data_IF_269050602873
#
_entry.id   IF_269050602873
#
_cell.length_a   1.000
_cell.length_b   1.000
_cell.length_c   1.000
_cell.angle_alpha   90.00
_cell.angle_beta   90.00
_cell.angle_gamma   90.00
#
_symmetry.space_group_name_H-M   'P 1'
#
loop_
_entity.id
_entity.type
_entity.pdbx_description
1 polymer ?
#
# COMPACT_ATOMS: atom_id res chain seq x y z
N UNK A 1 19.73 -22.02 -42.15
CA UNK A 1 19.80 -20.86 -42.89
C UNK A 1 21.38 -19.47 -42.74
N UNK A 2 22.59 -20.07 -42.89
CA UNK A 2 23.61 -19.36 -42.06
C UNK A 2 23.09 -17.96 -42.64
N UNK A 3 23.22 -16.76 -41.73
CA UNK A 3 22.65 -15.02 -41.99
C UNK A 3 24.16 -14.95 -42.40
N UNK A 4 24.01 -13.42 -43.70
CA UNK A 4 25.06 -12.83 -44.51
C UNK A 4 26.23 -12.67 -43.54
N UNK A 5 27.67 -13.07 -44.31
CA UNK A 5 29.00 -12.77 -43.60
C UNK A 5 28.73 -11.27 -43.12
N UNK A 6 28.47 -10.47 -42.25
CA UNK A 6 29.23 -9.06 -41.72
C UNK A 6 30.07 -8.84 -42.56
N UNK A 7 29.93 -7.61 -43.41
CA UNK A 7 30.94 -6.87 -43.43
C UNK A 7 31.39 -5.54 -43.00
N UNK A 8 32.19 -4.72 -42.91
CA UNK A 8 32.44 -3.86 -42.61
C UNK A 8 31.77 -2.49 -42.85
N UNK A 9 31.59 -1.71 -41.62
CA UNK A 9 30.32 -0.60 -42.03
C UNK A 9 28.83 -0.98 -41.78
N UNK A 10 28.66 -2.55 -41.41
CA UNK A 10 27.45 -2.63 -41.06
C UNK A 10 27.26 -2.22 -39.41
N UNK A 11 26.14 -1.81 -39.50
CA UNK A 11 25.67 -1.14 -38.29
C UNK A 11 25.28 -2.45 -37.37
N UNK A 12 25.68 -2.37 -35.83
CA UNK A 12 25.57 -3.34 -35.08
C UNK A 12 25.28 -2.75 -32.72
N UNK A 13 24.07 -2.98 -32.81
CA UNK A 13 23.63 -2.41 -31.65
C UNK A 13 24.70 -3.04 -30.83
N UNK A 14 25.18 -4.29 -30.32
CA UNK A 14 25.84 -4.28 -29.69
C UNK A 14 27.47 -3.31 -29.75
N UNK A 15 28.16 -2.78 -31.26
CA UNK A 15 29.17 -2.58 -30.99
C UNK A 15 28.79 -0.91 -31.11
N UNK A 16 27.61 -0.44 -31.43
CA UNK A 16 27.26 1.21 -31.37
C UNK A 16 27.09 1.04 -29.49
N UNK A 17 26.46 0.35 -28.60
CA UNK A 17 26.80 0.33 -27.08
C UNK A 17 27.83 0.29 -26.77
N UNK A 18 28.81 -0.62 -27.36
CA UNK A 18 30.04 -0.28 -26.61
C UNK A 18 30.64 0.73 -26.84
N UNK A 19 30.83 0.95 -27.98
CA UNK A 19 31.45 2.47 -28.72
C UNK A 19 30.51 3.83 -27.52
N UNK A 20 29.14 3.69 -27.45
CA UNK A 20 28.66 4.71 -26.53
C UNK A 20 29.39 4.75 -24.80
N UNK A 21 29.66 3.66 -24.74
CA UNK A 21 30.11 3.36 -22.89
C UNK A 21 31.78 4.13 -23.06
N UNK A 22 32.32 4.09 -24.63
CA UNK A 22 34.11 4.74 -24.36
C UNK A 22 33.92 6.11 -25.05
N UNK A 23 33.02 6.48 -25.63
CA UNK A 23 32.88 8.22 -25.91
C UNK A 23 32.25 8.48 -24.50
N UNK A 24 31.31 7.58 -23.59
CA UNK A 24 31.02 8.50 -22.31
C UNK A 24 32.45 8.30 -21.34
N UNK A 25 33.82 7.36 -21.19
CA UNK A 25 35.23 7.61 -20.69
C UNK A 25 35.68 8.92 -21.50
N UNK A 26 35.56 8.92 -22.58
CA UNK A 26 37.04 10.04 -23.02
C UNK A 26 36.34 11.14 -23.37
N UNK A 27 35.29 11.10 -23.12
CA UNK A 27 34.23 12.79 -23.17
C UNK A 27 34.03 13.02 -21.61
N UNK A 28 34.63 12.80 -20.50
CA UNK A 28 34.37 12.86 -19.29
C UNK A 28 35.70 13.58 -19.40
N UNK A 29 35.95 15.23 -18.11
CA UNK A 29 36.82 15.50 -18.39
C UNK A 29 37.38 15.48 -16.68
N UNK A 30 36.38 15.81 -15.94
CA UNK A 30 36.77 15.67 -14.06
C UNK A 30 36.42 14.58 -13.48
N UNK A 31 35.00 13.94 -13.54
CA UNK A 31 34.50 12.95 -12.79
C UNK A 31 33.79 12.28 -13.59
N UNK A 32 33.59 10.71 -13.62
CA UNK A 32 33.10 9.75 -14.32
C UNK A 32 32.40 8.80 -13.25
N UNK A 33 31.02 9.43 -12.95
CA UNK A 33 29.73 8.41 -12.14
C UNK A 33 29.45 7.24 -12.87
N UNK A 34 30.09 6.41 -12.57
CA UNK A 34 28.95 5.04 -12.96
C UNK A 34 27.77 4.16 -11.83
N UNK A 35 27.04 3.89 -12.48
CA UNK A 35 26.03 2.99 -11.15
C UNK A 35 25.00 1.88 -11.42
N UNK A 36 25.52 0.85 -10.97
CA UNK A 36 24.22 -0.51 -11.59
C UNK A 36 23.54 -0.61 -10.12
N UNK A 37 22.46 -1.51 -10.22
CA UNK A 37 21.45 -2.62 -9.88
C UNK A 37 22.18 -3.81 -9.02
N UNK A 38 23.11 -3.91 -8.02
CA UNK A 38 23.78 -4.47 -7.40
C UNK A 38 22.90 -5.69 -7.03
N UNK A 39 21.81 -5.55 -6.39
CA UNK A 39 21.01 -6.51 -5.91
C UNK A 39 19.52 -6.30 -6.28
N UNK A 40 18.68 -7.36 -6.41
CA UNK A 40 17.51 -7.85 -6.35
C UNK A 40 16.48 -7.21 -5.44
N UNK A 41 15.59 -6.16 -5.55
CA UNK A 41 14.71 -5.65 -4.48
C UNK A 41 13.41 -6.55 -3.82
N UNK A 42 13.10 -7.64 -4.44
CA UNK A 42 12.55 -8.64 -3.84
C UNK A 42 12.76 -9.73 -3.09
N UNK A 43 14.25 -10.07 -3.47
CA UNK A 43 14.56 -11.67 -2.88
C UNK A 43 16.37 -11.33 -2.63
N UNK A 44 16.76 -9.65 -2.85
CA UNK A 44 18.45 -9.81 -2.21
C UNK A 44 19.29 -10.07 -3.11
N UNK A 45 18.36 -11.26 -4.21
CA UNK A 45 20.03 -11.67 -4.96
C UNK A 45 21.47 -10.95 -5.51
N UNK A 46 22.83 -11.22 -5.73
CA UNK A 46 23.17 -10.58 -5.85
C UNK A 46 22.86 -9.87 -8.04
N UNK A 47 23.26 -8.82 -8.57
CA UNK A 47 23.33 -8.80 -9.83
C UNK A 47 24.49 -8.39 -10.14
N UNK A 48 24.91 -8.72 -10.95
CA UNK A 48 25.72 -8.61 -11.80
C UNK A 48 25.68 -7.25 -12.82
N UNK A 49 27.35 -6.36 -12.75
CA UNK A 49 27.21 -4.90 -13.28
C UNK A 49 27.17 -5.59 -15.13
N UNK A 50 26.85 -4.69 -15.85
CA UNK A 50 27.05 -4.58 -17.45
C UNK A 50 27.77 -5.32 -17.96
N UNK A 51 28.63 -6.04 -18.70
CA UNK A 51 29.60 -6.31 -19.24
C UNK A 51 30.99 -5.41 -19.45
N UNK A 52 30.35 -4.72 -20.00
CA UNK A 52 31.02 -3.22 -20.48
C UNK A 52 31.94 -2.39 -19.38
N UNK A 53 31.14 -2.42 -18.08
CA UNK A 53 31.40 -2.19 -16.53
C UNK A 53 32.28 -2.91 -16.02
N UNK A 54 32.19 -4.31 -16.52
CA UNK A 54 32.81 -5.25 -15.63
C UNK A 54 34.30 -5.32 -16.21
N UNK A 55 33.85 -5.35 -17.75
CA UNK A 55 35.50 -5.31 -18.08
C UNK A 55 36.28 -3.78 -18.19
N UNK A 56 35.65 -3.16 -17.84
CA UNK A 56 36.45 -1.64 -17.37
C UNK A 56 36.92 -1.35 -15.75
N UNK A 57 36.15 -1.97 -15.17
CA UNK A 57 36.30 -2.52 -13.61
C UNK A 57 37.45 -3.22 -13.84
N UNK A 58 38.08 -4.56 -14.24
CA UNK A 58 38.58 -5.53 -14.38
C UNK A 58 40.03 -4.47 -15.05
N UNK A 59 40.03 -3.66 -15.93
CA UNK A 59 41.16 -2.93 -16.95
C UNK A 59 41.41 -1.95 -15.50
N UNK A 60 41.10 -1.69 -15.29
CA UNK A 60 41.21 -0.68 -13.80
C UNK A 60 42.32 -1.32 -12.71
N UNK A 61 41.42 -2.61 -12.31
CA UNK A 61 42.04 -3.43 -10.96
C UNK A 61 43.37 -3.78 -11.85
N UNK A 62 43.51 -4.29 -13.16
CA UNK A 62 44.77 -5.15 -13.51
C UNK A 62 45.73 -4.67 -14.37
N UNK A 63 45.34 -3.38 -14.92
CA UNK A 63 45.74 -2.42 -15.32
C UNK A 63 47.09 -1.31 -14.77
N UNK A 64 45.81 -0.86 -13.86
CA UNK A 64 46.40 0.15 -14.12
C UNK A 64 46.55 0.27 -11.70
N UNK A 65 46.23 -1.22 -11.62
CA UNK A 65 46.36 -1.34 -10.13
C UNK A 65 45.71 -0.64 -9.27
N UNK A 66 44.07 0.05 -9.80
CA UNK A 66 43.48 0.89 -8.67
C UNK A 66 43.06 0.10 -8.01
N UNK A 67 42.61 0.26 -7.01
CA UNK A 67 42.10 -0.37 -5.36
C UNK A 67 40.44 -0.23 -5.81
N UNK A 68 39.95 -0.77 -6.72
CA UNK A 68 38.12 -0.34 -6.48
C UNK A 68 37.61 -0.39 -5.42
N UNK A 69 37.83 -1.11 -4.50
CA UNK A 69 36.94 -0.79 -3.20
C UNK A 69 37.11 0.58 -2.47
N UNK A 70 37.98 1.15 -2.82
CA UNK A 70 38.12 2.77 -2.32
C UNK A 70 37.40 3.66 -3.20
N UNK A 71 36.63 3.22 -4.39
CA UNK A 71 36.07 3.56 -5.16
C UNK A 71 34.47 3.35 -5.43
N UNK A 72 34.16 2.11 -4.82
CA UNK A 72 32.94 0.94 -4.81
C UNK A 72 32.22 1.46 -3.71
N UNK A 73 31.12 2.25 -3.80
CA UNK A 73 30.12 2.62 -2.81
C UNK A 73 29.09 1.67 -3.09
N UNK A 74 28.60 1.00 -1.48
CA UNK A 74 27.39 0.40 -1.58
C UNK A 74 26.23 1.36 -1.08
N UNK A 75 25.38 1.10 -2.22
CA UNK A 75 24.13 2.37 -1.34
C UNK A 75 22.78 1.76 -1.13
N UNK A 76 22.73 2.13 0.14
CA UNK A 76 21.68 1.41 1.31
C UNK A 76 20.17 1.32 0.50
N UNK A 77 19.59 0.10 0.81
CA UNK A 77 18.51 0.22 0.26
C UNK A 77 17.60 0.78 0.45
N UNK A 78 16.75 1.63 1.59
CA UNK A 78 16.19 2.44 1.87
C UNK A 78 17.03 3.98 2.58
N UNK A 79 16.53 4.93 1.72
CA UNK A 79 17.03 6.48 1.97
C UNK A 79 17.18 7.07 3.29
N UNK A 80 16.37 6.52 4.25
CA UNK A 80 16.57 6.70 5.63
C UNK A 80 17.42 6.03 6.15
N UNK A 81 18.13 5.01 5.51
CA UNK A 81 18.97 4.19 6.45
C UNK A 81 20.46 5.05 7.27
N UNK A 82 20.38 4.68 8.24
CA UNK A 82 21.69 5.12 8.48
C UNK A 82 22.69 5.62 8.01
N UNK A 83 23.24 4.43 7.81
CA UNK A 83 24.56 4.12 6.99
C UNK A 83 24.53 5.12 5.90
N UNK A 84 23.43 5.92 5.39
CA UNK A 84 23.37 6.74 3.51
C UNK A 84 23.59 8.47 4.50
N UNK A 85 23.62 8.50 5.89
CA UNK A 85 23.96 10.27 6.79
C UNK A 85 25.15 10.30 6.95
N UNK A 86 25.83 8.49 7.16
CA UNK A 86 26.91 8.87 8.00
C UNK A 86 28.12 7.96 6.89
N UNK A 87 28.88 8.68 7.72
CA UNK A 87 30.70 7.96 6.22
C UNK A 87 30.66 9.52 5.38
N UNK A 88 31.59 9.42 4.32
CA UNK A 88 31.86 10.13 3.13
C UNK A 88 31.07 10.80 2.27
N UNK A 89 30.18 10.38 2.12
CA UNK A 89 29.07 10.92 1.21
C UNK A 89 27.63 10.82 2.29
N UNK A 90 27.63 11.41 2.77
CA UNK A 90 26.55 11.70 3.42
C UNK A 90 25.28 12.45 2.53
N UNK A 91 24.00 12.07 2.81
CA UNK A 91 22.77 12.64 1.81
C UNK A 91 22.72 13.81 2.78
N UNK A 92 22.33 14.77 1.69
CA UNK A 92 22.05 15.80 1.84
C UNK A 92 20.31 15.93 2.35
N UNK A 93 19.60 15.06 2.24
CA UNK A 93 17.79 14.95 2.29
C UNK A 93 17.56 15.20 3.77
N UNK A 94 16.97 16.47 4.42
CA UNK A 94 16.70 16.97 5.60
C UNK A 94 15.39 15.82 6.47
N UNK A 95 14.24 15.38 5.12
CA UNK A 95 13.43 15.01 5.93
C UNK A 95 13.64 13.59 6.32
N UNK A 96 14.59 12.95 5.80
CA UNK A 96 15.09 11.04 5.92
C UNK A 96 15.90 11.43 6.75
N UNK A 97 16.98 12.52 6.91
CA UNK A 97 17.77 12.25 8.09
C UNK A 97 16.77 12.74 9.63
N UNK A 98 16.06 13.17 9.58
CA UNK A 98 14.80 13.52 10.55
C UNK A 98 14.26 11.91 11.25
N UNK A 99 13.94 11.26 10.30
CA UNK A 99 13.51 10.09 10.39
C UNK A 99 14.30 8.88 10.05
N UNK A 100 15.74 8.66 9.95
CA UNK A 100 16.64 7.90 10.52
C UNK A 100 16.85 8.62 11.99
N UNK A 101 17.32 9.86 12.35
CA UNK A 101 17.48 10.03 14.07
C UNK A 101 16.57 9.86 14.90
N UNK A 102 14.84 9.51 14.62
CA UNK A 102 13.68 9.43 15.28
C UNK A 102 14.25 7.45 15.40
N UNK A 103 14.44 7.04 14.64
CA UNK A 103 14.61 5.57 14.60
C UNK A 103 15.87 5.44 16.01
N UNK A 104 16.90 5.55 15.19
CA UNK A 104 17.89 5.64 16.11
C UNK A 104 17.62 6.06 17.43
N UNK A 105 16.34 6.93 17.74
CA UNK A 105 16.53 7.28 18.88
C UNK A 105 15.23 6.56 19.56
N UNK A 106 14.66 5.63 19.16
CA UNK A 106 13.45 4.32 19.77
C UNK A 106 14.62 3.39 19.83
N UNK A 107 15.49 3.25 18.76
CA UNK A 107 16.38 1.69 19.09
C UNK A 107 17.48 1.94 20.49
N UNK A 108 17.41 3.54 20.71
CA UNK A 108 18.52 3.64 21.89
C UNK A 108 17.40 3.30 22.94
N UNK A 109 16.29 3.78 22.76
CA UNK A 109 15.71 3.64 24.19
C UNK A 109 15.11 2.09 24.26
N UNK A 110 14.67 1.19 23.58
CA UNK A 110 14.08 -0.16 23.41
C UNK A 110 15.64 -1.06 24.36
N UNK A 111 16.93 -0.81 23.76
CA UNK A 111 18.17 -1.47 24.35
C UNK A 111 18.65 -0.83 25.77
N UNK A 112 17.99 -0.05 26.55
CA UNK A 112 18.23 0.42 27.69
C UNK A 112 16.88 0.21 28.77
N UNK A 113 15.95 -0.57 28.44
CA UNK A 113 14.65 -0.91 28.81
C UNK A 113 14.75 -2.46 28.66
N UNK A 114 15.89 -3.00 28.55
CA UNK A 114 16.19 -4.64 28.61
C UNK A 114 15.07 -4.99 30.02
N UNK A 115 14.08 -5.69 29.86
CA UNK A 115 12.83 -5.95 30.95
C UNK A 115 11.80 -5.08 31.30
N UNK A 116 10.74 -5.74 30.23
CA UNK A 116 8.69 -5.78 30.44
C UNK A 116 8.64 -4.14 30.13
N UNK A 117 9.04 -3.19 29.61
CA UNK A 117 7.87 -2.40 29.00
C UNK A 117 6.78 -2.51 27.60
N UNK A 118 5.76 -3.15 28.22
CA UNK A 118 4.66 -3.13 27.42
C UNK A 118 4.63 -1.75 26.56
N UNK A 119 4.26 -1.67 25.64
CA UNK A 119 4.04 -0.61 24.68
C UNK A 119 3.04 0.03 24.68
N UNK A 120 2.79 0.84 25.90
CA UNK A 120 1.39 1.16 27.04
C UNK A 120 1.60 2.64 27.21
N UNK A 121 2.21 3.60 26.14
CA UNK A 121 2.62 4.63 26.16
C UNK A 121 2.00 5.12 25.08
N UNK A 122 1.21 5.03 24.31
CA UNK A 122 0.18 5.62 22.83
C UNK A 122 -1.11 5.60 23.11
N UNK A 123 -1.63 5.25 24.28
CA UNK A 123 -3.09 5.69 24.77
C UNK A 123 -2.94 6.74 26.00
N UNK A 124 -1.93 7.52 25.57
CA UNK A 124 -2.37 9.09 26.18
C UNK A 124 -3.97 9.30 25.73
N UNK A 125 -4.85 8.59 26.33
CA UNK A 125 -6.02 9.09 26.33
C UNK A 125 -5.80 10.65 26.85
N UNK A 126 -6.42 11.46 25.75
CA UNK A 126 -6.86 13.16 25.86
C UNK A 126 -6.94 13.36 27.59
N UNK A 127 -6.39 13.79 28.35
CA UNK A 127 -6.79 14.61 29.72
C UNK A 127 -7.87 14.65 29.09
N UNK A 128 -8.81 14.74 29.43
CA UNK A 128 -10.26 15.00 29.20
C UNK A 128 -10.40 16.08 30.12
N UNK A 129 -10.47 17.34 30.22
CA UNK A 129 -10.99 18.27 30.89
C UNK A 129 -11.68 17.46 32.48
N UNK A 130 -11.06 17.54 33.88
CA UNK A 130 -11.82 16.92 34.78
C UNK A 130 -13.42 17.57 34.46
N UNK A 131 -14.34 16.90 34.45
CA UNK A 131 -15.78 17.20 34.95
C UNK A 131 -16.28 18.40 34.86
N UNK A 132 -15.89 18.80 33.11
CA UNK A 132 -17.42 19.65 32.77
C UNK A 132 -17.81 18.43 31.69
N UNK A 133 -18.61 17.81 32.27
CA UNK A 133 -20.29 17.65 32.35
C UNK A 133 -20.63 19.22 32.34
N UNK A 134 -20.47 19.78 30.46
CA UNK A 134 -21.53 21.28 30.97
C UNK A 134 -22.98 20.10 30.77
N UNK A 135 -23.53 20.62 31.71
CA UNK A 135 -25.18 20.51 31.76
C UNK A 135 -25.89 20.82 30.63
N UNK A 136 -25.33 20.98 30.00
CA UNK A 136 -25.88 20.64 28.23
C UNK A 136 -26.97 19.91 28.48
N UNK A 137 -28.05 20.24 28.04
CA UNK A 137 -29.04 18.68 27.61
C UNK A 137 -28.49 18.44 26.40
N UNK A 138 -28.08 17.07 26.91
CA UNK A 138 -27.56 16.33 25.61
C UNK A 138 -29.18 15.75 25.15
N UNK A 139 -29.81 16.36 23.80
CA UNK A 139 -30.72 15.99 23.57
C UNK A 139 -30.61 14.85 22.49
N UNK A 140 -30.57 13.48 23.01
CA UNK A 140 -30.07 12.28 22.46
C UNK A 140 -31.36 11.76 21.49
N UNK A 141 -30.85 11.42 20.20
CA UNK A 141 -32.15 10.86 19.42
C UNK A 141 -32.64 9.38 20.09
N UNK A 142 -33.32 8.98 19.74
CA UNK A 142 -33.02 7.26 20.44
C UNK A 142 -32.49 6.17 19.10
N UNK A 143 -32.14 7.27 17.57
CA UNK A 143 -31.08 6.58 16.74
C UNK A 143 -29.83 6.55 16.83
N UNK A 144 -29.51 8.24 18.11
CA UNK A 144 -28.06 7.96 18.19
C UNK A 144 -27.62 6.94 19.64
N UNK A 145 -28.91 6.86 20.41
CA UNK A 145 -28.76 6.11 21.68
C UNK A 145 -28.43 4.26 21.00
N UNK A 146 -29.55 3.97 20.23
CA UNK A 146 -29.29 2.87 19.32
C UNK A 146 -27.88 2.94 18.74
N UNK A 147 -27.50 3.38 18.04
CA UNK A 147 -26.36 3.42 17.49
C UNK A 147 -25.24 3.05 18.51
N UNK A 148 -25.08 3.95 19.46
CA UNK A 148 -24.10 3.91 20.75
C UNK A 148 -24.12 2.21 21.34
N UNK A 149 -25.58 2.10 21.29
CA UNK A 149 -25.12 0.37 21.87
C UNK A 149 -25.05 -0.59 20.76
N UNK A 150 -25.04 -0.46 19.36
CA UNK A 150 -24.71 -1.07 18.35
C UNK A 150 -23.43 -1.22 18.34
N UNK A 151 -22.62 -0.19 17.54
CA UNK A 151 -21.36 -0.27 17.82
C UNK A 151 -20.56 1.22 18.62
N UNK A 152 -20.14 0.68 19.74
CA UNK A 152 -19.81 2.05 20.76
C UNK A 152 -18.46 2.56 20.43
N UNK A 153 -17.70 1.84 19.88
CA UNK A 153 -16.28 2.63 19.24
C UNK A 153 -16.24 3.19 17.82
N UNK A 154 -17.41 2.59 16.53
CA UNK A 154 -17.41 3.36 16.04
C UNK A 154 -18.55 5.13 16.37
N UNK A 155 -19.73 4.87 17.36
CA UNK A 155 -19.94 5.80 17.38
C UNK A 155 -19.10 7.14 18.40
N UNK A 156 -18.12 6.14 19.38
CA UNK A 156 -16.97 7.47 19.65
C UNK A 156 -16.50 7.68 19.17
N UNK A 157 -15.67 7.12 17.65
CA UNK A 157 -14.91 7.80 17.02
C UNK A 157 -15.84 9.03 16.53
N UNK A 158 -16.85 8.88 15.10
CA UNK A 158 -17.38 9.29 14.86
C UNK A 158 -18.32 10.81 15.47
N UNK A 159 -18.62 10.63 16.89
CA UNK A 159 -18.74 11.57 17.45
C UNK A 159 -18.34 12.41 18.90
N UNK A 160 -17.10 11.83 19.38
CA UNK A 160 -16.15 12.31 19.84
C UNK A 160 -14.82 12.98 19.52
N UNK A 161 -14.33 11.79 18.74
CA UNK A 161 -13.09 12.07 17.61
C UNK A 161 -13.15 12.96 16.21
N UNK A 162 -14.59 12.75 15.54
CA UNK A 162 -14.78 13.58 14.44
C UNK A 162 -14.44 12.35 13.11
N UNK A 163 -13.53 11.73 13.63
CA UNK A 163 -12.95 10.69 13.00
C UNK A 163 -13.85 9.39 12.05
N UNK A 164 -14.56 9.34 10.77
CA UNK A 164 -15.16 8.37 10.22
C UNK A 164 -14.34 7.92 9.27
N UNK A 165 -14.24 6.51 9.66
CA UNK A 165 -13.14 5.61 8.48
C UNK A 165 -14.33 4.66 7.64
N UNK A 166 -15.55 4.99 7.29
CA UNK A 166 -16.41 4.24 6.59
C UNK A 166 -15.89 4.53 5.12
N UNK A 167 -15.32 3.15 4.21
CA UNK A 167 -15.33 3.35 3.17
C UNK A 167 -16.40 2.67 2.56
N UNK A 168 -17.02 3.26 1.53
CA UNK A 168 -17.81 3.26 0.32
C UNK A 168 -17.36 2.60 -0.51
N UNK A 169 -16.42 1.67 -1.19
CA UNK A 169 -16.53 1.63 -2.39
C UNK A 169 -17.13 -0.13 -2.85
N UNK A 170 -18.22 1.07 -4.03
CA UNK A 170 -19.31 -0.73 -4.64
C UNK A 170 -18.08 -1.56 -5.58
N UNK A 171 -17.72 -2.08 -4.79
CA UNK A 171 -17.10 -3.56 -5.44
C UNK A 171 -17.91 -3.33 -6.91
N UNK A 172 -17.78 -3.32 -7.97
CA UNK A 172 -18.64 -3.60 -8.88
C UNK A 172 -18.05 -4.90 -9.82
N UNK A 173 -18.69 -5.84 -9.60
CA UNK A 173 -18.61 -7.64 -9.71
C UNK A 173 -18.35 -8.06 -11.66
N UNK A 174 -17.29 -8.18 -11.87
CA UNK A 174 -16.85 -8.46 -13.71
C UNK A 174 -17.76 -9.69 -14.19
N UNK A 175 -18.92 -10.61 -12.86
CA UNK A 175 -19.75 -11.61 -13.42
C UNK A 175 -21.07 -11.48 -12.67
N UNK A 176 -21.96 -12.34 -13.47
CA UNK A 176 -23.48 -11.69 -12.43
C UNK A 176 -23.29 -13.20 -11.24
N UNK A 177 -24.42 -12.80 -10.64
CA UNK A 177 -24.39 -13.77 -9.09
C UNK A 177 -24.98 -15.08 -9.72
N UNK A 178 -23.89 -16.04 -8.93
CA UNK A 178 -24.37 -17.38 -9.45
C UNK A 178 -24.67 -17.71 -8.17
N UNK A 179 -24.69 -17.39 -6.86
CA UNK A 179 -25.03 -17.74 -5.34
C UNK A 179 -25.76 -16.33 -4.69
N UNK A 180 -26.85 -16.42 -4.24
CA UNK A 180 -27.55 -15.29 -3.37
C UNK A 180 -26.30 -14.99 -2.15
N UNK A 181 -25.85 -13.72 -2.52
CA UNK A 181 -25.13 -12.78 -1.67
C UNK A 181 -25.89 -12.47 0.03
N UNK A 182 -25.32 -12.90 1.23
CA UNK A 182 -25.89 -13.02 2.20
C UNK A 182 -26.63 -11.15 2.59
N UNK A 183 -25.58 -10.30 2.12
CA UNK A 183 -26.45 -9.09 2.72
C UNK A 183 -27.48 -8.50 1.62
N UNK A 184 -27.63 -9.21 0.47
CA UNK A 184 -28.96 -9.32 -0.55
C UNK A 184 -30.21 -9.82 0.11
N UNK A 185 -29.59 -10.75 0.38
CA UNK A 185 -30.77 -12.03 0.83
C UNK A 185 -31.43 -11.57 1.90
N UNK A 186 -30.41 -10.60 3.19
CA UNK A 186 -30.69 -10.35 4.46
C UNK A 186 -31.89 -9.27 3.78
N UNK A 187 -31.47 -8.00 2.89
CA UNK A 187 -32.47 -7.42 2.41
C UNK A 187 -33.66 -7.53 2.20
N UNK A 188 -33.63 -8.40 0.65
CA UNK A 188 -34.88 -9.17 0.48
C UNK A 188 -35.71 -9.62 1.68
N UNK A 189 -35.09 -10.42 2.38
CA UNK A 189 -35.86 -11.29 3.63
C UNK A 189 -36.52 -9.60 4.35
N UNK A 190 -36.03 -8.62 5.02
CA UNK A 190 -35.70 -7.39 5.37
C UNK A 190 -36.97 -7.04 4.70
N UNK A 191 -37.21 -6.71 3.46
CA UNK A 191 -38.20 -6.41 2.28
C UNK A 191 -39.49 -7.08 2.60
N UNK A 192 -39.54 -8.32 2.21
CA UNK A 192 -40.26 -8.80 2.53
C UNK A 192 -41.61 -8.83 4.22
N UNK A 193 -40.74 -9.05 5.29
CA UNK A 193 -40.97 -8.91 6.61
C UNK A 193 -41.48 -7.34 7.14
N UNK A 194 -41.16 -6.46 6.57
CA UNK A 194 -41.79 -5.03 6.77
C UNK A 194 -42.44 -4.61 6.15
N UNK A 195 -43.27 -5.41 5.23
CA UNK A 195 -44.28 -5.04 4.52
C UNK A 195 -45.67 -4.59 5.23
N UNK A 196 -46.51 -3.97 4.97
CA UNK A 196 -47.56 -3.41 6.35
C UNK A 196 -48.49 -4.38 5.65
N UNK A 197 -48.73 -5.24 4.87
CA UNK A 197 -50.25 -5.77 4.53
C UNK A 197 -50.45 -6.83 5.16
N UNK A 198 -49.77 -6.82 6.32
CA UNK A 198 -50.52 -8.43 7.41
C UNK A 198 -51.17 -7.46 8.32
N UNK A 199 -52.00 -6.45 8.23
CA UNK A 199 -53.86 -5.95 8.34
C UNK A 199 -54.09 -5.46 6.97
N UNK A 200 -55.04 -6.59 6.31
CA UNK A 200 -56.10 -6.29 5.51
C UNK A 200 -56.64 -6.94 4.81
N UNK A 201 -57.16 -8.47 5.24
CA UNK A 201 -58.13 -9.47 4.47
C UNK A 201 -58.79 -8.42 3.87
N UNK A 202 -58.52 -8.26 1.69
CA UNK A 202 -59.73 -8.12 1.43
C UNK A 202 -59.36 -9.75 0.16
N UNK A 203 -60.46 -10.11 -0.21
CA UNK A 203 -60.12 -10.84 -1.44
C UNK A 203 -60.41 -10.21 -3.05
N UNK A 204 -59.32 -10.81 -3.82
CA UNK A 204 -59.34 -10.89 -5.33
C UNK A 204 -58.13 -10.32 -5.64
N UNK A 205 -57.54 -11.59 -6.40
CA UNK A 205 -56.58 -11.66 -7.58
C UNK A 205 -54.96 -10.17 -7.33
N UNK A 206 -54.51 -10.83 -6.62
CA UNK A 206 -52.87 -9.55 -6.56
C UNK A 206 -52.06 -10.98 -6.04
N UNK A 207 -50.82 -11.12 -6.77
CA UNK A 207 -49.93 -11.96 -6.74
C UNK A 207 -49.31 -11.08 -5.18
N UNK A 208 -48.88 -12.22 -4.23
CA UNK A 208 -48.52 -11.90 -2.97
C UNK A 208 -47.47 -10.68 -2.81
N UNK A 209 -47.43 -9.96 -2.16
CA UNK A 209 -46.43 -8.62 -1.88
C UNK A 209 -44.86 -9.20 -1.80
N UNK A 210 -45.10 -10.76 -1.44
CA UNK A 210 -43.18 -11.25 -1.16
C UNK A 210 -43.25 -11.91 -2.83
N UNK A 211 -44.58 -12.22 -3.76
CA UNK A 211 -43.55 -12.51 -4.84
C UNK A 211 -43.85 -11.10 -6.16
N UNK A 212 -43.89 -10.20 -5.44
CA UNK A 212 -43.63 -9.23 -6.10
C UNK A 212 -42.35 -8.44 -5.51
N UNK A 213 -41.63 -8.51 -4.26
CA UNK A 213 -40.58 -8.15 -3.62
C UNK A 213 -39.42 -9.47 -4.61
N UNK A 214 -39.77 -10.71 -4.77
CA UNK A 214 -38.91 -11.38 -5.68
C UNK A 214 -38.83 -11.59 -6.74
N UNK A 215 -39.85 -11.21 -7.70
CA UNK A 215 -39.92 -10.72 -8.89
C UNK A 215 -38.89 -9.64 -8.99
N UNK A 216 -39.04 -8.06 -8.06
CA UNK A 216 -38.23 -7.25 -8.80
C UNK A 216 -37.06 -7.66 -8.14
N UNK A 217 -36.90 -8.14 -7.17
CA UNK A 217 -35.39 -8.54 -6.81
C UNK A 217 -34.43 -9.50 -8.34
N UNK A 218 -35.34 -10.13 -9.15
CA UNK A 218 -35.00 -10.72 -10.08
C UNK A 218 -35.08 -10.32 -11.56
N UNK A 219 -35.65 -8.99 -11.62
CA UNK A 219 -35.68 -7.98 -12.60
C UNK A 219 -34.27 -7.41 -12.39
N UNK A 220 -34.23 -7.06 -10.97
CA UNK A 220 -32.91 -6.07 -10.82
C UNK A 220 -31.37 -6.63 -11.79
N UNK A 221 -31.49 -8.12 -11.26
CA UNK A 221 -30.32 -9.51 -11.55
C UNK A 221 -30.05 -9.50 -10.43
N UNK A 222 -30.40 -9.36 -9.52
CA UNK A 222 -29.57 -9.91 -7.67
C UNK A 222 -29.73 -11.43 -7.51
N UNK A 223 -30.77 -11.99 -8.04
CA UNK A 223 -31.04 -13.33 -7.80
C UNK A 223 -30.28 -14.26 -8.48
N UNK A 224 -29.70 -15.17 -8.80
CA UNK A 224 -29.20 -16.47 -9.87
C UNK A 224 -30.07 -16.78 -10.28
N UNK A 225 -30.82 -16.96 -11.54
CA UNK A 225 -31.53 -17.67 -12.76
C UNK A 225 -31.22 -19.06 -12.51
N UNK A 226 -30.43 -19.74 -12.12
CA UNK A 226 -29.98 -21.18 -12.05
C UNK A 226 -30.88 -21.72 -10.75
N UNK A 227 -31.91 -22.64 -11.27
CA UNK A 227 -32.42 -23.61 -10.37
C UNK A 227 -30.83 -24.48 -10.19
N UNK A 228 -30.64 -23.95 -8.85
CA UNK A 228 -29.35 -24.92 -8.03
C UNK A 228 -30.47 -25.87 -7.26
#
# INVERSE_FOLDING_TARGET
>A
MAGANRRVGDRSRRLEDRYLFLEAIISTRESLYLSYQGNDVTNNSERQPSLVLAEFMDMLENSYALALSRYRVHAPLHPFSEEGFAGQLPSYETGWLRLADALQHTKSQSDKTGVDSNDSDHLAMPEEPSNALSTQVLRLSNSQIARAFKDPLEHFSIQRLGVNLSQSFTLLENSEPFETNALLRYQVLDAIFSSPERKLTQEHDSISYGEQVISFASLRGDIPNNPV
#
